data_IF_335451505423
#
_entry.id   IF_335451505423
#
_cell.length_a   1.000
_cell.length_b   1.000
_cell.length_c   1.000
_cell.angle_alpha   90.00
_cell.angle_beta   90.00
_cell.angle_gamma   90.00
#
_symmetry.space_group_name_H-M   'P 1'
#
loop_
_entity.id
_entity.type
_entity.pdbx_description
1 polymer ?
#
# COMPACT_ATOMS: atom_id res chain seq x y z
N UNK A 1 21.12 12.47 18.68
CA UNK A 1 21.47 11.74 17.54
C UNK A 1 20.85 12.77 16.27
N UNK A 2 21.54 13.19 15.52
CA UNK A 2 20.97 13.60 14.39
C UNK A 2 20.76 12.61 13.06
N UNK A 3 19.68 13.04 12.43
CA UNK A 3 18.96 11.87 10.82
C UNK A 3 18.37 13.16 10.00
N UNK A 4 18.99 12.49 9.03
CA UNK A 4 18.53 13.18 7.57
C UNK A 4 17.45 12.22 6.83
N UNK A 5 16.49 12.46 6.26
CA UNK A 5 15.31 11.65 5.21
C UNK A 5 15.93 12.44 4.02
N UNK A 6 16.28 11.52 3.06
CA UNK A 6 16.12 11.85 1.48
C UNK A 6 14.82 11.35 1.01
N UNK A 7 13.59 11.76 0.46
CA UNK A 7 12.72 11.92 0.12
C UNK A 7 11.25 11.71 1.23
N UNK A 8 11.66 12.46 2.49
CA UNK A 8 10.68 12.50 3.20
C UNK A 8 8.90 12.41 3.19
N UNK A 9 8.60 12.86 1.85
CA UNK A 9 7.77 13.63 1.76
C UNK A 9 6.50 12.38 1.36
N UNK A 10 7.00 11.09 1.37
CA UNK A 10 6.53 9.40 1.05
C UNK A 10 5.79 8.93 2.53
N UNK A 11 4.76 8.83 2.21
CA UNK A 11 4.19 8.03 3.06
C UNK A 11 4.37 6.66 4.03
N UNK A 12 5.65 5.90 3.98
CA UNK A 12 6.74 5.04 4.35
C UNK A 12 7.31 6.11 5.35
N UNK A 13 8.57 7.09 4.28
CA UNK A 13 9.31 7.72 5.14
C UNK A 13 9.35 8.71 6.03
N UNK A 14 7.87 9.70 6.24
CA UNK A 14 7.13 10.63 6.60
C UNK A 14 6.94 10.05 7.83
N UNK A 15 6.06 8.72 7.91
CA UNK A 15 5.84 8.23 9.21
C UNK A 15 7.30 7.34 10.19
N UNK A 16 7.88 7.09 9.27
CA UNK A 16 9.58 6.67 9.86
C UNK A 16 10.15 7.54 10.13
N UNK A 17 9.86 8.56 9.80
CA UNK A 17 10.62 10.31 10.48
C UNK A 17 9.97 10.77 11.45
N UNK A 18 8.83 10.59 11.57
CA UNK A 18 7.63 10.65 13.25
C UNK A 18 8.45 9.57 14.14
N UNK A 19 8.04 8.25 13.96
CA UNK A 19 8.76 7.41 14.27
C UNK A 19 10.09 8.18 15.20
N UNK A 20 11.35 8.39 13.94
CA UNK A 20 12.29 9.08 14.51
C UNK A 20 12.19 10.33 15.19
N UNK A 21 11.69 10.88 15.30
CA UNK A 21 11.41 12.14 15.99
C UNK A 21 10.83 11.69 17.55
N UNK A 22 9.52 11.08 17.56
CA UNK A 22 9.27 10.06 18.85
C UNK A 22 10.05 9.25 19.84
N UNK A 23 11.02 8.75 19.38
CA UNK A 23 12.34 7.91 19.81
C UNK A 23 13.58 9.11 20.42
N UNK A 24 13.17 10.47 20.49
CA UNK A 24 14.07 11.88 20.69
C UNK A 24 15.20 11.84 19.94
N UNK A 25 14.95 11.38 18.07
CA UNK A 25 16.46 11.77 17.55
C UNK A 25 15.86 13.24 16.82
N UNK A 26 17.13 14.13 16.74
CA UNK A 26 17.12 15.41 15.93
C UNK A 26 16.61 15.54 14.78
N UNK A 27 15.30 15.37 13.96
CA UNK A 27 14.99 14.77 12.60
C UNK A 27 14.98 16.22 11.49
N UNK A 28 15.83 15.60 10.31
CA UNK A 28 15.67 16.61 9.17
C UNK A 28 15.06 15.92 8.13
N UNK A 29 14.59 16.49 7.20
CA UNK A 29 14.30 15.83 5.80
C UNK A 29 14.35 16.93 4.58
N UNK A 30 14.11 16.42 3.14
CA UNK A 30 14.23 17.06 2.08
C UNK A 30 13.15 16.33 1.45
N UNK A 31 12.49 16.61 0.16
CA UNK A 31 11.83 15.98 -0.80
C UNK A 31 11.97 17.51 -2.03
N UNK A 32 11.49 16.74 -3.24
CA UNK A 32 11.00 17.21 -4.40
C UNK A 32 10.05 18.83 -3.98
N UNK A 33 8.83 17.87 -3.08
CA UNK A 33 7.79 18.77 -3.25
C UNK A 33 6.98 18.53 -1.83
N UNK A 34 6.29 19.14 -1.51
CA UNK A 34 5.38 18.75 0.04
C UNK A 34 4.13 18.69 -0.29
N UNK A 35 2.85 17.91 -0.12
CA UNK A 35 1.63 18.15 0.14
C UNK A 35 1.20 17.48 1.24
N UNK A 36 -0.28 18.17 1.70
CA UNK A 36 -0.94 17.25 2.49
C UNK A 36 -1.40 16.36 1.86
N UNK A 37 -1.53 15.02 2.98
CA UNK A 37 -1.45 15.07 4.61
C UNK A 37 0.01 15.41 5.33
N UNK A 38 0.86 14.47 4.14
CA UNK A 38 2.08 14.45 4.82
C UNK A 38 2.97 15.99 5.51
N UNK A 39 2.78 16.38 4.63
CA UNK A 39 3.48 17.98 4.75
C UNK A 39 3.13 18.45 6.52
N UNK A 40 1.40 18.23 6.61
CA UNK A 40 1.07 18.99 7.99
C UNK A 40 1.38 17.97 9.37
N UNK A 41 1.62 16.83 8.60
CA UNK A 41 1.94 15.69 9.61
C UNK A 41 3.53 15.91 10.24
N UNK A 42 4.11 15.99 9.11
CA UNK A 42 5.52 16.84 9.33
C UNK A 42 5.91 17.77 10.33
N UNK A 43 5.10 19.07 9.95
CA UNK A 43 5.35 20.32 10.27
C UNK A 43 4.32 19.41 11.97
N UNK A 44 3.29 19.23 12.53
CA UNK A 44 3.06 18.82 13.15
C UNK A 44 3.75 18.12 14.08
N UNK A 45 4.55 17.15 13.74
CA UNK A 45 5.53 16.68 14.88
C UNK A 45 6.73 17.58 14.73
N UNK A 46 6.81 18.56 14.36
CA UNK A 46 8.22 19.90 14.47
C UNK A 46 9.51 18.95 13.87
N UNK A 47 9.25 18.37 12.53
CA UNK A 47 10.11 18.21 11.88
C UNK A 47 10.65 19.32 10.64
N UNK A 48 12.12 19.62 10.95
CA UNK A 48 12.19 20.50 9.84
C UNK A 48 12.49 20.05 8.45
N UNK A 49 12.03 20.03 7.54
CA UNK A 49 12.26 20.15 6.26
C UNK A 49 12.23 21.08 5.04
N UNK A 50 12.81 20.59 4.44
CA UNK A 50 13.17 21.67 2.71
C UNK A 50 12.51 20.86 1.48
N UNK A 51 12.62 21.56 0.57
CA UNK A 51 11.99 21.83 -0.89
C UNK A 51 13.13 21.34 -2.02
N UNK A 52 13.25 20.84 -2.69
CA UNK A 52 14.56 20.59 -3.57
C UNK A 52 15.74 19.81 -3.11
N UNK A 53 16.45 18.81 -4.25
CA UNK A 53 17.88 18.31 -3.80
C UNK A 53 19.20 19.55 -4.02
N UNK A 54 19.07 20.28 -3.97
CA UNK A 54 20.00 20.87 -4.40
C UNK A 54 20.97 21.14 -3.39
N UNK A 55 22.69 21.11 -3.41
CA UNK A 55 23.58 21.14 -2.28
C UNK A 55 23.50 22.06 -0.89
N UNK A 56 22.64 23.53 -1.13
CA UNK A 56 21.83 24.76 0.18
C UNK A 56 21.50 23.74 0.98
N UNK A 57 20.65 22.99 0.69
CA UNK A 57 19.72 21.94 1.24
C UNK A 57 20.34 21.15 2.31
N UNK A 58 22.55 21.01 2.12
CA UNK A 58 22.55 19.91 2.91
C UNK A 58 22.90 20.24 4.84
N UNK A 59 22.11 18.92 5.34
CA UNK A 59 22.37 19.47 6.74
C UNK A 59 23.65 18.58 7.36
N UNK A 60 24.66 18.46 7.70
CA UNK A 60 25.52 17.88 8.63
C UNK A 60 24.81 17.08 9.71
N UNK A 61 24.57 15.23 9.89
CA UNK A 61 24.04 14.82 10.11
C UNK A 61 24.96 13.43 10.67
N UNK A 62 24.38 12.78 11.45
CA UNK A 62 25.20 11.90 12.13
C UNK A 62 24.65 10.26 11.45
N UNK A 63 23.27 10.20 10.44
CA UNK A 63 23.08 9.12 9.83
C UNK A 63 22.46 9.75 8.67
N UNK A 64 22.40 9.16 7.28
CA UNK A 64 21.01 9.49 6.51
C UNK A 64 20.13 8.96 6.30
N UNK A 65 19.62 8.77 6.01
CA UNK A 65 17.87 7.53 5.65
C UNK A 65 17.55 8.09 4.25
N UNK A 66 18.03 7.19 3.16
CA UNK A 66 17.82 7.06 1.50
C UNK A 66 16.43 6.18 1.38
N UNK A 67 15.07 7.21 0.82
CA UNK A 67 14.15 6.71 0.71
C UNK A 67 14.24 6.11 -0.90
N UNK A 68 13.67 5.11 -1.53
CA UNK A 68 13.56 4.20 -2.83
C UNK A 68 13.94 5.04 -3.92
N UNK A 69 12.87 6.48 -3.69
CA UNK A 69 12.82 7.29 -5.22
C UNK A 69 14.13 7.88 -5.30
N UNK A 70 15.39 8.33 -4.51
CA UNK A 70 16.47 8.77 -4.61
C UNK A 70 17.24 7.83 -4.94
N UNK A 71 17.86 8.51 -6.57
CA UNK A 71 19.04 7.42 -6.45
C UNK A 71 20.22 8.12 -7.20
N UNK A 72 21.47 8.01 -7.40
CA UNK A 72 22.28 8.33 -8.24
C UNK A 72 22.09 9.67 -8.81
N UNK A 73 22.93 10.39 -8.81
CA UNK A 73 22.75 11.37 -10.25
C UNK A 73 21.91 12.54 -9.24
N UNK A 74 21.16 12.20 -8.10
CA UNK A 74 20.67 12.92 -6.93
C UNK A 74 21.63 14.26 -6.50
N UNK A 75 21.50 15.63 -6.95
CA UNK A 75 22.27 16.46 -6.46
C UNK A 75 22.99 16.54 -4.76
N UNK A 76 22.23 16.39 -4.09
CA UNK A 76 22.37 16.35 -2.14
C UNK A 76 22.49 14.73 -2.10
N UNK A 77 22.29 13.70 -2.64
CA UNK A 77 22.57 12.50 -2.91
C UNK A 77 24.30 12.51 -2.79
N UNK A 78 24.51 13.31 -4.08
CA UNK A 78 25.87 13.02 -4.28
C UNK A 78 26.95 13.81 -3.13
N UNK A 79 26.28 14.88 -2.83
CA UNK A 79 27.37 15.76 -1.69
C UNK A 79 27.50 15.10 -0.33
N UNK A 80 26.36 13.62 -0.19
CA UNK A 80 26.27 13.10 0.86
C UNK A 80 27.47 12.10 0.71
N UNK A 81 27.64 11.70 -0.20
CA UNK A 81 28.48 10.47 -0.66
C UNK A 81 30.01 11.20 -0.65
N UNK A 82 29.89 12.21 -1.09
CA UNK A 82 31.88 12.81 -1.61
C UNK A 82 31.63 13.22 0.27
N UNK A 83 30.98 13.73 0.77
CA UNK A 83 31.31 13.95 2.14
C UNK A 83 31.60 12.60 2.86
N UNK A 84 31.80 11.72 2.51
CA UNK A 84 31.77 10.09 3.36
C UNK A 84 30.54 10.09 4.21
N UNK A 85 29.40 10.39 4.29
CA UNK A 85 28.64 10.63 5.09
C UNK A 85 27.77 8.80 5.61
N UNK A 86 27.79 8.84 6.72
CA UNK A 86 26.51 7.18 7.13
C UNK A 86 25.42 7.67 6.50
N UNK A 87 25.53 6.74 5.72
CA UNK A 87 24.30 6.33 4.96
C UNK A 87 23.45 4.79 5.10
N UNK A 88 21.70 5.16 5.29
CA UNK A 88 20.79 3.91 5.29
C UNK A 88 20.14 3.58 4.87
N UNK A 89 19.54 2.38 4.55
CA UNK A 89 18.00 2.59 3.67
C UNK A 89 16.73 2.71 5.03
N UNK A 90 15.89 3.06 4.47
CA UNK A 90 14.84 3.09 5.42
C UNK A 90 14.59 1.97 6.72
N UNK A 91 14.37 0.63 5.51
CA UNK A 91 13.98 -0.83 5.79
C UNK A 91 15.08 -0.84 7.06
N UNK A 92 16.25 -0.65 6.71
CA UNK A 92 17.13 -0.68 7.72
C UNK A 92 17.62 0.00 9.02
N UNK A 93 17.19 1.26 8.83
CA UNK A 93 17.20 1.86 10.16
C UNK A 93 15.88 1.67 10.70
N UNK A 94 14.79 1.11 10.01
CA UNK A 94 13.55 1.08 10.80
C UNK A 94 14.07 -1.00 11.77
N UNK A 95 14.96 -1.42 11.60
CA UNK A 95 14.89 -2.78 11.98
C UNK A 95 16.15 -2.61 12.90
N UNK A 96 17.27 -1.43 12.59
CA UNK A 96 18.34 -1.48 13.82
C UNK A 96 17.62 -0.74 15.24
N UNK A 97 16.61 0.56 14.86
CA UNK A 97 16.25 1.46 15.91
C UNK A 97 14.82 0.61 16.43
N UNK A 98 14.30 0.53 15.61
CA UNK A 98 12.72 -0.25 16.45
C UNK A 98 12.19 -1.95 16.32
N UNK A 99 12.56 -2.02 15.37
CA UNK A 99 12.32 -4.03 15.16
C UNK A 99 13.78 -4.67 15.78
N UNK A 100 14.26 -4.21 16.31
CA UNK A 100 15.53 -5.33 16.68
C UNK A 100 14.99 -6.25 17.75
N UNK A 101 14.61 -5.33 18.75
CA UNK A 101 13.91 -5.54 20.27
C UNK A 101 12.23 -6.47 20.18
N UNK A 102 11.61 -5.98 19.22
CA UNK A 102 10.49 -6.52 18.35
C UNK A 102 9.87 -7.76 18.25
N UNK A 103 8.80 -8.87 18.31
CA UNK A 103 8.25 -9.84 17.48
C UNK A 103 7.48 -9.27 16.10
N UNK A 104 8.05 -9.12 15.08
CA UNK A 104 7.83 -8.43 14.18
C UNK A 104 6.46 -9.57 13.57
N UNK A 105 5.21 -9.08 13.44
CA UNK A 105 4.08 -9.46 12.50
C UNK A 105 4.28 -8.72 11.36
N UNK A 106 4.38 -9.25 10.11
CA UNK A 106 4.53 -8.91 9.01
C UNK A 106 3.63 -9.07 8.00
N UNK A 107 2.88 -8.31 7.08
CA UNK A 107 2.06 -9.12 6.38
C UNK A 107 2.34 -8.57 5.03
N UNK A 108 2.93 -9.51 4.11
CA UNK A 108 3.32 -9.24 2.62
C UNK A 108 2.20 -10.12 1.65
N UNK A 109 2.88 -9.33 0.86
CA UNK A 109 1.77 -9.84 -0.82
C UNK A 109 1.42 -8.56 -2.10
N UNK A 110 1.50 -9.50 -3.12
CA UNK A 110 0.94 -8.20 -4.29
C UNK A 110 -0.31 -7.44 -4.08
N UNK A 111 -1.51 -8.02 -3.00
CA UNK A 111 -2.78 -6.83 -3.00
C UNK A 111 -2.88 -7.27 -1.52
N UNK A 112 -3.97 -6.09 -0.42
CA UNK A 112 -4.44 -6.24 0.46
C UNK A 112 -3.32 -6.21 1.50
N UNK A 113 -2.26 -5.99 1.66
CA UNK A 113 -1.19 -5.83 2.64
C UNK A 113 -1.73 -4.67 3.39
N UNK A 114 -2.12 -3.11 2.78
CA UNK A 114 -2.35 -2.40 3.94
C UNK A 114 -3.85 -2.55 4.24
N UNK A 115 -4.08 -3.49 3.64
CA UNK A 115 -5.93 -3.01 4.83
C UNK A 115 -5.71 -4.20 6.05
N UNK A 116 -4.96 -5.54 5.57
CA UNK A 116 -4.90 -6.55 6.74
C UNK A 116 -3.92 -6.07 7.84
N UNK A 117 -2.84 -5.20 7.54
CA UNK A 117 -2.02 -4.84 8.33
C UNK A 117 -2.57 -4.00 9.20
N UNK A 118 -3.64 -2.95 8.31
CA UNK A 118 -4.40 -1.88 8.98
C UNK A 118 -5.33 -2.61 10.00
N UNK A 119 -6.39 -3.39 9.89
CA UNK A 119 -7.28 -4.55 10.66
C UNK A 119 -6.68 -5.39 11.70
N UNK A 120 -5.30 -6.10 11.78
CA UNK A 120 -3.96 -6.20 12.86
C UNK A 120 -4.15 -5.23 13.84
N UNK A 121 -3.41 -4.04 13.17
CA UNK A 121 -3.54 -3.23 14.52
C UNK A 121 -4.67 -2.32 14.81
N UNK A 122 -5.31 -2.27 14.09
CA UNK A 122 -6.72 -1.37 15.24
C UNK A 122 -7.36 -2.99 15.82
N UNK A 123 -7.57 -4.27 15.75
CA UNK A 123 -7.94 -4.94 16.89
C UNK A 123 -7.07 -5.37 17.82
N UNK A 124 -5.53 -4.57 17.97
CA UNK A 124 -4.69 -4.89 18.80
C UNK A 124 -5.09 -3.03 19.74
N UNK A 125 -5.47 -2.34 19.20
CA UNK A 125 -5.46 -1.01 19.91
C UNK A 125 -7.28 -1.09 20.72
N UNK A 126 -8.14 -1.77 19.94
CA UNK A 126 -9.21 -1.48 19.91
C UNK A 126 -9.63 -2.55 21.29
N UNK A 127 -8.84 -3.33 21.01
CA UNK A 127 -9.01 -4.58 22.79
C UNK A 127 -8.53 -3.87 23.86
N UNK A 128 -7.47 -3.13 23.73
CA UNK A 128 -7.02 -1.86 24.59
C UNK A 128 -6.22 -2.41 25.36
N UNK A 129 -5.64 -3.60 25.82
CA UNK A 129 -4.97 -4.60 26.76
C UNK A 129 -3.60 -4.45 25.59
N UNK A 130 -3.30 -5.15 24.73
CA UNK A 130 -1.83 -4.57 24.17
C UNK A 130 -1.68 -3.42 23.49
N UNK A 131 -0.50 -2.64 23.56
CA UNK A 131 -0.01 -1.24 23.28
C UNK A 131 0.98 -1.79 21.59
N UNK A 132 0.50 -2.84 20.69
CA UNK A 132 1.57 -3.25 19.24
C UNK A 132 1.96 -1.82 18.93
N UNK A 133 3.34 -2.11 18.64
CA UNK A 133 3.62 -0.55 17.66
C UNK A 133 3.24 -1.39 16.27
N UNK A 134 3.08 -0.24 15.70
CA UNK A 134 2.84 -0.50 13.77
C UNK A 134 3.42 0.55 13.06
N UNK A 135 3.28 -0.07 11.68
CA UNK A 135 3.58 1.01 10.74
C UNK A 135 3.27 0.30 9.38
N UNK A 136 2.19 1.17 8.75
CA UNK A 136 1.10 1.42 7.74
C UNK A 136 1.61 1.66 6.19
N UNK A 137 1.18 1.82 5.15
CA UNK A 137 2.09 2.32 4.31
C UNK A 137 0.74 3.55 3.91
N UNK A 138 -0.64 2.90 3.93
CA UNK A 138 -2.06 3.54 3.87
C UNK A 138 -2.29 4.58 5.07
N UNK A 139 -3.10 5.06 5.34
CA UNK A 139 -3.94 5.93 6.04
C UNK A 139 -5.40 5.53 6.76
N UNK A 140 -4.95 4.67 7.40
CA UNK A 140 -6.80 3.60 8.48
C UNK A 140 -7.72 5.04 8.65
N UNK A 141 -9.06 4.72 8.97
CA UNK A 141 -10.03 5.78 9.31
C UNK A 141 -9.49 6.00 10.39
N UNK A 142 -9.44 4.90 11.42
CA UNK A 142 -9.56 5.01 13.24
C UNK A 142 -8.09 5.12 14.20
N UNK A 143 -7.23 5.03 13.48
CA UNK A 143 -5.94 4.72 14.15
C UNK A 143 -5.02 5.50 13.14
N UNK A 144 -3.75 5.98 13.69
CA UNK A 144 -3.08 6.11 12.88
C UNK A 144 -2.19 5.17 12.00
N UNK A 145 -0.84 5.80 10.85
CA UNK A 145 -0.59 4.94 9.98
C UNK A 145 0.57 4.44 10.87
N UNK A 146 1.25 4.90 11.92
CA UNK A 146 2.40 4.35 12.82
C UNK A 146 2.04 4.36 14.31
N UNK A 147 2.42 3.78 15.19
CA UNK A 147 2.69 4.11 16.36
C UNK A 147 3.79 3.10 17.21
N UNK A 148 4.66 3.30 17.98
CA UNK A 148 5.69 3.23 18.64
C UNK A 148 5.89 1.82 19.35
N UNK A 149 4.00 1.94 20.10
CA UNK A 149 3.86 0.48 20.77
C UNK A 149 5.25 0.38 22.37
N UNK A 150 4.36 -0.09 23.41
CA UNK A 150 5.55 -0.06 24.30
C UNK A 150 5.93 -1.78 24.19
N UNK A 151 4.60 -2.35 23.74
CA UNK A 151 4.80 -4.25 24.02
C UNK A 151 5.91 -4.58 22.92
N UNK A 152 6.06 -6.15 23.48
CA UNK A 152 7.26 -6.56 22.63
C UNK A 152 6.52 -6.88 20.47
N UNK A 153 5.71 -6.86 20.64
CA UNK A 153 4.99 -6.69 19.17
C UNK A 153 4.90 -5.91 18.27
N UNK A 154 5.55 -5.79 17.08
CA UNK A 154 5.31 -4.61 15.95
C UNK A 154 4.70 -5.33 14.54
N UNK A 155 3.39 -4.85 14.43
CA UNK A 155 2.52 -5.15 12.82
C UNK A 155 3.20 -4.27 11.85
N UNK A 156 3.80 -4.65 10.63
CA UNK A 156 4.31 -4.14 9.68
C UNK A 156 3.23 -4.35 8.00
N UNK A 157 3.47 -3.77 7.37
CA UNK A 157 3.09 -4.10 5.63
C UNK A 157 4.71 -4.23 5.32
N UNK A 158 4.74 -5.11 4.54
CA UNK A 158 5.98 -5.92 4.39
C UNK A 158 6.06 -6.33 3.07
N UNK A 159 6.63 -5.36 2.38
CA UNK A 159 6.04 -5.11 0.90
C UNK A 159 7.65 -5.89 0.23
N UNK A 160 7.39 -6.43 -1.26
CA UNK A 160 8.71 -7.06 -2.02
C UNK A 160 8.74 -6.13 -2.78
N UNK A 161 8.82 -4.74 -3.06
CA UNK A 161 9.75 -3.94 -3.96
C UNK A 161 11.04 -3.41 -2.93
N UNK A 162 12.12 -2.89 -4.00
CA UNK A 162 13.47 -2.71 -3.75
C UNK A 162 13.17 -1.50 -2.31
N UNK A 163 14.43 -2.29 -2.01
CA UNK A 163 14.91 -1.26 -0.59
C UNK A 163 15.45 0.56 -1.05
N UNK A 164 16.48 0.40 -1.51
CA UNK A 164 17.37 1.33 -1.77
C UNK A 164 17.97 1.52 -2.99
N UNK A 165 18.91 2.59 -4.26
CA UNK A 165 19.72 2.16 -4.91
C UNK A 165 21.09 1.75 -4.84
N UNK A 166 21.56 1.28 -3.82
CA UNK A 166 22.41 0.77 -2.88
C UNK A 166 21.98 -0.78 -2.43
N UNK A 167 20.85 -0.94 -2.42
CA UNK A 167 20.12 -2.20 -1.80
C UNK A 167 19.32 -2.09 -2.82
N UNK A 168 19.00 -3.41 -3.45
CA UNK A 168 17.65 -3.97 -4.63
C UNK A 168 17.06 -4.81 -3.99
N UNK A 169 17.50 -5.52 -2.74
CA UNK A 169 16.75 -6.92 -2.55
C UNK A 169 15.49 -6.18 -1.93
N UNK A 170 14.42 -6.89 -1.50
CA UNK A 170 13.24 -6.66 -1.24
C UNK A 170 13.03 -5.77 0.23
N UNK A 171 12.53 -5.11 0.68
CA UNK A 171 12.25 -4.80 1.90
C UNK A 171 12.11 -5.33 2.81
N UNK A 172 11.06 -6.78 2.80
CA UNK A 172 10.54 -7.36 3.27
C UNK A 172 11.63 -8.53 3.98
N UNK A 173 13.08 -8.32 3.13
CA UNK A 173 13.69 -9.02 3.94
C UNK A 173 14.78 -8.48 5.23
N UNK A 174 14.62 -7.03 5.16
CA UNK A 174 15.37 -6.35 6.54
C UNK A 174 14.26 -6.59 7.87
N UNK A 175 13.12 -6.71 7.65
CA UNK A 175 12.25 -6.82 9.03
C UNK A 175 12.33 -7.97 9.94
N UNK A 176 12.66 -9.20 9.20
CA UNK A 176 12.73 -10.47 9.94
C UNK A 176 11.60 -10.77 10.60
N UNK A 177 10.54 -11.37 9.82
CA UNK A 177 9.32 -11.58 10.80
C UNK A 177 9.74 -13.31 11.20
N UNK A 178 8.60 -12.70 12.60
CA UNK A 178 8.60 -13.33 13.64
C UNK A 178 7.16 -14.28 12.87
N UNK A 179 6.12 -13.42 12.77
CA UNK A 179 4.53 -14.45 11.94
C UNK A 179 4.79 -13.33 10.73
N UNK A 180 4.81 -14.11 9.71
CA UNK A 180 4.17 -13.68 8.20
C UNK A 180 3.03 -14.30 7.57
N UNK A 181 2.55 -13.09 7.28
CA UNK A 181 1.01 -13.61 6.59
C UNK A 181 1.96 -13.14 4.82
N UNK A 182 1.43 -14.12 3.88
CA UNK A 182 1.45 -13.80 2.68
C UNK A 182 -0.18 -14.21 1.97
N UNK A 183 -0.30 -12.41 1.81
CA UNK A 183 -1.79 -13.07 0.94
C UNK A 183 -1.82 -13.76 -0.18
N UNK A 184 -0.94 -13.33 -1.08
CA UNK A 184 -0.61 -13.56 -2.30
C UNK A 184 -0.01 -13.61 -3.01
N UNK A 185 0.35 -13.87 -4.05
CA UNK A 185 1.91 -13.97 -5.11
C UNK A 185 1.34 -13.82 -6.66
N UNK A 186 0.99 -12.35 -7.27
CA UNK A 186 0.88 -12.18 -8.18
C UNK A 186 2.16 -11.52 -9.17
N UNK A 187 2.00 -11.48 -10.59
CA UNK A 187 3.13 -10.66 -11.32
C UNK A 187 2.81 -9.14 -11.28
N UNK A 188 3.62 -8.17 -10.72
CA UNK A 188 3.86 -6.76 -10.53
C UNK A 188 5.24 -6.49 -10.39
N UNK A 189 5.39 -5.07 -10.15
CA UNK A 189 6.96 -4.29 -10.05
C UNK A 189 7.40 -4.39 -11.28
N UNK A 190 7.18 -4.78 -12.88
CA UNK A 190 7.92 -5.45 -13.90
C UNK A 190 9.14 -4.58 -14.00
N UNK A 191 9.21 -3.35 -13.30
CA UNK A 191 10.37 -2.52 -13.27
C UNK A 191 11.43 -2.83 -12.47
N UNK A 192 11.05 -4.01 -11.90
CA UNK A 192 12.33 -4.88 -11.07
C UNK A 192 12.39 -6.55 -11.19
N UNK A 193 11.49 -6.84 -11.45
CA UNK A 193 11.21 -7.85 -11.31
C UNK A 193 11.27 -8.63 -12.86
N UNK A 194 11.53 -9.72 -13.74
CA UNK A 194 11.40 -10.06 -14.92
C UNK A 194 10.29 -10.83 -15.13
N UNK A 195 10.01 -11.87 -14.09
CA UNK A 195 8.44 -12.79 -14.12
C UNK A 195 8.20 -13.35 -12.65
N UNK A 196 6.73 -13.51 -13.00
CA UNK A 196 6.24 -14.00 -11.30
C UNK A 196 7.52 -15.30 -10.78
N UNK A 197 8.02 -15.99 -11.40
CA UNK A 197 9.17 -16.90 -10.67
C UNK A 197 10.20 -16.29 -10.05
N UNK A 198 10.28 -14.97 -10.45
CA UNK A 198 12.15 -14.42 -9.77
C UNK A 198 10.67 -13.91 -8.22
N UNK A 199 9.76 -12.71 -8.36
CA UNK A 199 9.04 -12.85 -7.35
C UNK A 199 9.07 -14.08 -6.09
N UNK A 200 8.27 -14.90 -6.64
CA UNK A 200 8.30 -16.22 -6.11
C UNK A 200 9.51 -17.01 -5.27
N UNK A 201 11.12 -16.57 -6.03
CA UNK A 201 12.29 -17.06 -5.24
C UNK A 201 12.33 -16.16 -4.00
N UNK A 202 11.87 -15.00 -4.12
CA UNK A 202 12.53 -13.97 -3.10
C UNK A 202 11.07 -14.41 -1.64
N UNK A 203 9.99 -14.62 -2.15
CA UNK A 203 9.32 -15.14 -1.00
C UNK A 203 9.78 -16.45 -0.54
N UNK A 204 10.53 -17.45 -1.04
CA UNK A 204 10.98 -18.72 -0.65
C UNK A 204 12.28 -18.21 0.07
N UNK A 205 12.94 -17.57 -0.83
CA UNK A 205 14.25 -17.11 0.01
C UNK A 205 14.18 -16.23 1.68
N UNK A 206 12.68 -15.55 1.87
CA UNK A 206 12.04 -14.76 2.91
C UNK A 206 12.15 -15.84 3.82
N UNK A 207 11.17 -16.62 3.35
CA UNK A 207 10.68 -18.13 4.39
C UNK A 207 12.03 -18.83 5.42
N UNK A 208 12.96 -19.33 4.24
CA UNK A 208 14.51 -19.57 4.90
C UNK A 208 14.81 -19.00 5.32
N UNK A 209 15.17 -17.37 5.88
CA UNK A 209 15.62 -16.48 6.22
C UNK A 209 14.84 -16.73 7.69
N UNK A 210 13.83 -16.99 8.02
CA UNK A 210 12.92 -16.61 9.08
C UNK A 210 13.37 -17.85 10.41
N UNK A 211 13.87 -16.92 11.35
CA UNK A 211 13.91 -17.65 12.48
C UNK A 211 13.53 -19.06 12.80
N UNK A 212 13.84 -19.86 14.05
CA UNK A 212 13.65 -20.57 14.67
C UNK A 212 12.03 -20.96 15.43
N UNK A 213 11.53 -20.88 15.67
CA UNK A 213 9.92 -20.61 16.15
C UNK A 213 8.95 -19.34 15.57
N UNK A 214 9.29 -19.35 14.44
CA UNK A 214 8.79 -17.90 13.68
C UNK A 214 7.83 -18.99 12.92
N UNK A 215 6.67 -18.32 12.34
CA UNK A 215 5.47 -19.21 11.90
C UNK A 215 4.93 -17.82 10.35
N UNK A 216 5.02 -19.02 9.31
CA UNK A 216 4.59 -18.03 7.86
C UNK A 216 3.21 -18.97 7.99
N UNK A 217 1.88 -18.10 7.77
CA UNK A 217 0.90 -18.40 7.14
C UNK A 217 0.72 -17.78 5.35
N UNK A 218 0.26 -18.61 4.70
CA UNK A 218 0.04 -18.86 3.37
C UNK A 218 -1.14 -18.88 2.99
N UNK A 219 -1.78 -18.09 2.20
CA UNK A 219 -2.83 -18.43 1.25
C UNK A 219 -2.96 -19.17 0.32
N UNK A 220 -3.17 -20.56 0.16
CA UNK A 220 -3.19 -21.14 -0.80
C UNK A 220 -4.46 -21.11 -1.76
N UNK A 221 -4.90 -20.74 -1.68
CA UNK A 221 -5.89 -19.70 -3.07
C UNK A 221 -5.32 -19.27 -3.57
N UNK A 222 -4.40 -18.61 -3.09
CA UNK A 222 -3.94 -17.23 -3.89
C UNK A 222 -2.42 -17.03 -4.11
N UNK A 223 -1.95 -18.36 -4.07
CA UNK A 223 -0.21 -18.83 -4.72
C UNK A 223 -0.33 -20.10 -5.84
N UNK A 224 0.71 -20.12 -6.99
CA UNK A 224 0.25 -21.13 -7.79
C UNK A 224 0.68 -22.14 -7.05
N UNK A 225 0.49 -23.44 -7.72
CA UNK A 225 0.94 -25.04 -6.97
C UNK A 225 2.15 -24.98 -7.01
N UNK A 226 2.88 -24.85 -8.22
CA UNK A 226 4.46 -24.64 -8.36
C UNK A 226 5.10 -24.52 -7.25
N UNK A 227 4.78 -22.69 -6.39
CA UNK A 227 5.31 -22.56 -5.55
C UNK A 227 4.92 -23.00 -4.16
N UNK A 228 3.64 -23.85 -4.06
CA UNK A 228 3.21 -24.79 -3.17
C UNK A 228 4.11 -25.87 -2.92
N UNK A 229 5.06 -26.73 -4.10
CA UNK A 229 5.59 -27.61 -4.63
C UNK A 229 7.14 -27.08 -3.35
N UNK A 230 7.22 -26.21 -4.07
CA UNK A 230 8.47 -25.88 -3.39
C UNK A 230 9.06 -25.57 -2.15
N UNK A 231 7.61 -24.74 -1.45
CA UNK A 231 7.52 -24.46 -0.27
C UNK A 231 7.68 -25.49 0.65
N UNK A 232 6.85 -26.85 0.13
CA UNK A 232 6.98 -27.83 0.93
C UNK A 232 8.13 -28.96 1.05
N UNK A 233 8.61 -28.97 0.10
CA UNK A 233 10.48 -29.42 0.21
C UNK A 233 11.51 -28.21 0.57
N UNK A 234 11.16 -26.95 0.93
CA UNK A 234 11.91 -26.52 1.75
C UNK A 234 12.13 -26.50 2.84
N UNK A 235 13.39 -26.22 3.22
CA UNK A 235 14.41 -26.55 4.11
C UNK A 235 14.33 -25.53 5.38
N UNK A 236 13.86 -24.90 6.20
CA UNK A 236 13.56 -23.84 6.91
C UNK A 236 13.18 -24.01 8.35
N UNK A 237 13.47 -23.17 9.07
CA UNK A 237 13.67 -23.03 10.69
C UNK A 237 12.38 -22.41 11.09
N UNK A 238 11.08 -22.64 10.38
CA UNK A 238 9.77 -21.68 10.57
C UNK A 238 8.92 -23.30 10.20
N UNK A 239 8.15 -22.58 11.40
CA UNK A 239 6.68 -23.67 10.94
C UNK A 239 5.95 -22.76 9.82
N UNK A 240 5.50 -23.22 9.15
CA UNK A 240 4.88 -23.18 7.59
C UNK A 240 2.99 -23.64 7.13
N UNK A 241 2.16 -23.24 7.67
CA UNK A 241 0.79 -23.44 7.38
C UNK A 241 0.22 -22.80 5.88
N UNK A 242 -0.56 -23.46 5.19
CA UNK A 242 -1.15 -22.90 4.28
C UNK A 242 -2.57 -23.37 4.78
N UNK A 243 -3.20 -22.05 4.21
CA UNK A 243 -4.76 -21.96 4.32
C UNK A 243 -5.16 -21.73 3.41
N UNK A 244 -6.61 -21.75 3.64
CA UNK A 244 -8.05 -20.91 2.34
C UNK A 244 -8.37 -20.02 3.03
N UNK A 245 -7.71 -18.48 2.50
CA UNK A 245 -8.85 -17.51 3.01
C UNK A 245 -10.05 -16.95 2.25
N UNK A 246 -10.18 -17.82 1.39
CA UNK A 246 -11.17 -17.31 -0.05
C UNK A 246 -12.64 -16.48 0.51
N UNK A 247 -12.74 -15.78 0.78
CA UNK A 247 -13.81 -15.04 1.16
C UNK A 247 -15.08 -14.77 -0.54
N UNK A 248 -16.23 -14.64 -0.48
CA UNK A 248 -16.91 -13.99 -1.31
C UNK A 248 -16.63 -12.89 -2.15
N UNK A 249 -15.90 -12.19 -1.32
CA UNK A 249 -15.57 -10.98 -1.55
C UNK A 249 -13.94 -10.48 -1.37
N UNK A 250 -13.34 -9.44 -2.00
CA UNK A 250 -11.94 -9.28 -1.41
C UNK A 250 -11.94 -8.82 0.59
N UNK A 251 -12.73 -8.17 0.14
CA UNK A 251 -13.64 -7.49 1.77
C UNK A 251 -13.42 -8.65 2.86
N UNK A 252 -14.25 -9.89 2.18
CA UNK A 252 -14.06 -10.95 3.31
C UNK A 252 -12.90 -11.87 3.53
N UNK A 253 -12.17 -11.89 2.10
CA UNK A 253 -11.13 -12.41 2.01
C UNK A 253 -9.57 -12.01 3.69
N UNK A 254 -9.98 -10.50 3.46
CA UNK A 254 -8.83 -9.79 3.71
C UNK A 254 -8.98 -9.60 5.22
N UNK A 255 -10.44 -9.57 5.68
CA UNK A 255 -11.19 -10.25 7.01
C UNK A 255 -10.43 -11.49 7.57
N UNK A 256 -10.49 -12.64 6.72
CA UNK A 256 -9.97 -13.79 6.91
C UNK A 256 -8.53 -13.77 7.15
N UNK A 257 -7.78 -13.42 6.44
CA UNK A 257 -6.32 -13.12 6.42
C UNK A 257 -5.84 -12.78 7.76
N UNK A 258 -7.21 -11.13 7.73
CA UNK A 258 -6.29 -10.92 9.27
C UNK A 258 -7.04 -11.58 10.71
N UNK A 259 -8.10 -12.07 10.65
CA UNK A 259 -8.53 -13.28 11.45
C UNK A 259 -7.63 -13.94 12.03
N UNK A 260 -6.94 -14.79 10.87
CA UNK A 260 -5.92 -16.10 10.94
C UNK A 260 -4.49 -15.90 11.79
N UNK A 261 -4.14 -14.10 11.85
CA UNK A 261 -3.43 -14.01 12.48
C UNK A 261 -3.46 -13.43 14.00
N UNK A 262 -5.08 -12.71 14.07
CA UNK A 262 -5.63 -12.80 15.19
C UNK A 262 -5.66 -13.75 16.28
N UNK A 263 -6.39 -14.81 15.38
CA UNK A 263 -6.51 -16.05 16.51
C UNK A 263 -5.05 -16.53 17.13
N UNK A 264 -4.18 -16.29 17.14
CA UNK A 264 -3.06 -16.40 17.98
C UNK A 264 -3.01 -15.45 19.61
N UNK A 265 -3.88 -14.48 19.52
CA UNK A 265 -3.97 -13.70 20.38
C UNK A 265 -5.50 -13.23 20.83
N UNK A 266 -6.35 -13.99 20.40
CA UNK A 266 -7.30 -13.58 20.95
C UNK A 266 -8.56 -14.72 20.68
N UNK A 267 -9.12 -15.30 21.15
CA UNK A 267 -10.73 -15.77 20.74
C UNK A 267 -11.33 -15.97 19.19
N UNK A 268 -11.85 -16.70 19.31
CA UNK A 268 -12.72 -16.07 17.92
C UNK A 268 -13.25 -15.79 17.75
N UNK A 269 -14.82 -15.12 18.98
CA UNK A 269 -15.49 -14.45 18.93
C UNK A 269 -15.17 -13.01 19.21
N UNK A 270 -14.03 -12.94 19.80
CA UNK A 270 -13.08 -11.14 20.25
C UNK A 270 -12.67 -11.26 18.75
N UNK A 271 -12.05 -11.92 18.04
CA UNK A 271 -11.86 -11.90 17.02
C UNK A 271 -12.72 -11.51 15.92
N UNK A 272 -13.56 -11.61 15.53
CA UNK A 272 -15.04 -11.47 15.21
C UNK A 272 -15.65 -10.26 15.35
N UNK A 273 -15.56 -9.85 16.27
CA UNK A 273 -16.19 -8.21 17.30
C UNK A 273 -15.06 -7.73 16.74
N UNK A 274 -13.54 -7.89 16.76
CA UNK A 274 -12.25 -6.54 16.61
C UNK A 274 -12.74 -5.92 15.23
N UNK A 275 -12.74 -7.23 14.12
CA UNK A 275 -12.81 -7.12 12.87
C UNK A 275 -13.72 -6.33 12.51
N UNK A 276 -15.14 -6.66 12.54
CA UNK A 276 -16.09 -5.93 12.86
C UNK A 276 -16.44 -4.71 12.53
N UNK A 277 -15.65 -4.16 14.19
CA UNK A 277 -15.53 -2.43 14.40
C UNK A 277 -14.61 -1.74 13.16
N UNK A 278 -13.31 -2.30 12.45
CA UNK A 278 -13.04 -1.83 11.57
C UNK A 278 -13.89 -0.74 10.23
N UNK A 279 -13.61 0.54 10.37
CA UNK A 279 -14.12 1.20 9.05
C UNK A 279 -13.38 1.53 7.68
N UNK A 280 -12.23 0.81 8.01
CA UNK A 280 -11.72 0.71 6.66
C UNK A 280 -9.69 1.94 6.51
N UNK A 281 -9.90 1.93 5.38
CA UNK A 281 -8.81 2.45 4.35
C UNK A 281 -9.11 3.65 4.11
N UNK A 282 -8.66 5.02 4.16
CA UNK A 282 -8.29 5.70 3.19
C UNK A 282 -8.21 5.84 1.72
N UNK A 283 -9.09 5.58 1.06
CA UNK A 283 -8.97 5.15 -0.94
C UNK A 283 -8.74 3.50 -0.97
N UNK A 284 -9.39 3.42 -0.01
CA UNK A 284 -9.61 1.80 0.21
C UNK A 284 -11.40 1.22 -0.23
N UNK A 285 -12.04 1.32 -0.99
CA UNK A 285 -13.38 1.26 -1.27
C UNK A 285 -14.30 2.49 -0.38
N UNK A 286 -13.22 3.18 -0.40
CA UNK A 286 -13.66 5.05 -0.41
C UNK A 286 -14.81 5.42 -0.38
N UNK A 287 -16.13 5.52 0.44
CA UNK A 287 -17.14 6.51 -0.30
C UNK A 287 -17.04 8.14 -0.06
N UNK A 288 -16.45 8.63 -1.20
CA UNK A 288 -16.31 10.30 -1.05
C UNK A 288 -17.84 11.17 -1.20
N UNK A 289 -18.65 10.16 -1.64
CA UNK A 289 -19.45 11.13 -1.47
C UNK A 289 -20.61 10.22 -2.21
N UNK A 290 -22.09 10.19 -1.34
CA UNK A 290 -23.30 9.69 -1.95
C UNK A 290 -24.47 10.78 -1.68
N UNK A 291 -25.34 10.46 -2.37
CA UNK A 291 -26.62 10.95 -3.02
C UNK A 291 -27.77 9.67 -3.60
N UNK A 292 -28.84 10.08 -3.40
CA UNK A 292 -29.67 9.22 -3.89
C UNK A 292 -29.75 8.70 -5.46
N UNK A 293 -28.84 9.59 -6.37
CA UNK A 293 -28.58 9.40 -7.58
C UNK A 293 -27.43 8.90 -7.97
N UNK A 294 -26.49 9.67 -7.47
CA UNK A 294 -24.59 9.20 -7.31
C UNK A 294 -24.27 8.99 -6.11
N UNK A 295 -23.20 8.03 -6.10
CA UNK A 295 -22.02 7.44 -5.35
C UNK A 295 -20.73 7.63 -6.07
N UNK A 296 -19.84 8.15 -5.24
CA UNK A 296 -18.46 8.43 -5.66
C UNK A 296 -17.65 7.58 -5.12
N UNK A 297 -17.17 6.90 -5.08
CA UNK A 297 -16.06 6.18 -4.56
C UNK A 297 -14.81 5.92 -5.10
N UNK A 298 -13.33 5.98 -4.34
CA UNK A 298 -12.21 6.24 -4.60
C UNK A 298 -11.35 4.38 -4.08
N UNK A 299 -10.70 4.15 -4.81
CA UNK A 299 -10.00 2.81 -4.45
C UNK A 299 -8.86 3.34 -5.24
N UNK A 300 -7.69 2.66 -4.12
CA UNK A 300 -6.25 2.19 -4.72
C UNK A 300 -6.24 1.21 -5.53
N UNK A 301 -6.91 0.25 -6.12
CA UNK A 301 -6.46 -0.99 -6.96
C UNK A 301 -6.09 0.05 -8.28
N UNK A 302 -4.78 -0.94 -8.60
CA UNK A 302 -3.94 -0.58 -9.65
C UNK A 302 -3.54 -1.76 -10.76
N UNK A 303 -4.08 -3.05 -9.94
CA UNK A 303 -3.52 -4.12 -10.57
C UNK A 303 -4.74 -4.82 -11.50
N UNK A 304 -5.09 -5.35 -12.46
CA UNK A 304 -5.98 -5.85 -12.77
C UNK A 304 -6.65 -6.73 -11.98
N UNK A 305 -6.34 -7.90 -11.23
CA UNK A 305 -6.65 -8.78 -10.56
C UNK A 305 -7.63 -7.46 -9.01
N UNK A 306 -7.03 -6.60 -8.35
CA UNK A 306 -7.76 -5.58 -7.66
C UNK A 306 -8.74 -4.69 -8.21
N UNK A 307 -8.32 -4.24 -9.21
CA UNK A 307 -9.66 -3.64 -10.34
C UNK A 307 -10.68 -4.17 -10.56
N UNK A 308 -10.55 -5.70 -11.00
CA UNK A 308 -11.63 -6.51 -10.89
C UNK A 308 -12.23 -6.91 -9.50
N UNK A 309 -11.36 -7.09 -8.80
CA UNK A 309 -11.90 -7.27 -7.27
C UNK A 309 -13.02 -6.13 -6.75
N UNK A 310 -12.35 -5.26 -6.68
CA UNK A 310 -13.08 -3.70 -6.83
C UNK A 310 -14.23 -3.79 -7.50
N UNK A 311 -14.87 -4.21 -8.86
CA UNK A 311 -15.56 -3.84 -9.50
C UNK A 311 -17.15 -4.96 -9.45
N UNK A 312 -16.49 -5.76 -8.74
CA UNK A 312 -17.01 -7.32 -8.15
C UNK A 312 -18.04 -7.09 -6.84
N UNK A 313 -17.07 -6.14 -6.08
CA UNK A 313 -17.79 -6.10 -4.60
C UNK A 313 -18.85 -5.13 -4.50
N UNK A 314 -18.38 -3.45 -6.11
CA UNK A 314 -19.45 -2.39 -6.23
C UNK A 314 -20.50 -2.95 -6.42
N UNK A 315 -20.84 -4.12 -7.62
CA UNK A 315 -21.59 -4.97 -8.04
C UNK A 315 -22.90 -5.37 -7.48
N UNK A 316 -21.79 -5.95 -6.08
CA UNK A 316 -22.48 -7.02 -4.99
C UNK A 316 -23.21 -5.80 -3.87
N UNK A 317 -22.45 -4.43 -3.67
CA UNK A 317 -22.96 -3.47 -2.61
C UNK A 317 -23.77 -2.57 -3.67
N UNK A 318 -24.28 -2.27 -4.80
CA UNK A 318 -24.40 -1.41 -5.53
C UNK A 318 -25.74 -2.31 -6.45
N UNK A 319 -26.38 -3.54 -6.27
CA UNK A 319 -27.17 -4.08 -6.82
C UNK A 319 -27.92 -3.70 -8.16
N UNK A 320 -28.90 -2.57 -7.97
CA UNK A 320 -29.14 -1.56 -8.81
C UNK A 320 -29.02 -0.08 -9.02
N UNK A 321 -27.53 -0.23 -9.01
CA UNK A 321 -27.05 0.98 -9.50
C UNK A 321 -25.93 0.46 -11.23
N UNK A 322 -25.99 1.94 -12.14
CA UNK A 322 -25.45 1.57 -13.10
C UNK A 322 -23.48 2.16 -12.49
N UNK A 323 -22.27 0.79 -12.44
CA UNK A 323 -21.40 1.47 -12.18
C UNK A 323 -20.41 1.72 -13.46
N UNK A 324 -19.70 3.07 -13.06
CA UNK A 324 -19.05 3.67 -14.37
C UNK A 324 -17.75 3.60 -13.41
N UNK A 325 -16.76 2.50 -14.03
CA UNK A 325 -15.21 2.40 -13.58
C UNK A 325 -14.59 3.51 -14.51
N UNK A 326 -13.31 3.97 -13.67
CA UNK A 326 -12.65 5.12 -14.17
C UNK A 326 -11.23 4.80 -13.54
N UNK A 327 -10.57 4.35 -14.54
CA UNK A 327 -9.15 3.25 -14.26
C UNK A 327 -7.74 4.60 -14.43
N UNK A 328 -7.46 4.90 -13.18
CA UNK A 328 -5.65 5.42 -13.67
C UNK A 328 -4.71 4.85 -13.76
N UNK A 329 -4.07 4.86 -15.25
CA UNK A 329 -3.10 4.32 -15.70
C UNK A 329 -1.46 4.87 -14.71
N UNK A 330 -1.18 5.18 -13.73
CA UNK A 330 -0.49 5.37 -12.31
C UNK A 330 0.83 4.66 -12.51
N UNK A 331 0.50 3.34 -11.90
CA UNK A 331 1.69 2.81 -11.92
C UNK A 331 2.70 2.31 -13.18
N UNK A 332 3.94 1.87 -13.37
CA UNK A 332 4.90 1.68 -13.90
C UNK A 332 4.38 0.74 -14.87
N UNK A 333 3.84 -0.84 -14.34
CA UNK A 333 3.77 -2.05 -14.58
C UNK A 333 2.50 -1.49 -15.35
N UNK A 334 1.60 -0.43 -15.08
CA UNK A 334 0.62 -0.15 -16.17
C UNK A 334 0.57 0.41 -17.80
N UNK A 335 1.52 1.31 -16.96
CA UNK A 335 2.30 2.62 -18.31
C UNK A 335 2.80 1.75 -19.25
N UNK A 336 3.45 1.05 -18.74
CA UNK A 336 4.67 0.25 -19.64
C UNK A 336 3.73 -1.27 -20.62
N UNK A 337 2.35 -0.93 -20.49
CA UNK A 337 1.53 -1.67 -21.26
C UNK A 337 1.56 -3.55 -20.59
N UNK A 338 2.23 -3.98 -19.89
CA UNK A 338 2.29 -5.06 -19.52
C UNK A 338 0.89 -5.89 -18.67
N UNK A 339 0.03 -4.92 -18.66
CA UNK A 339 -1.40 -5.53 -18.23
C UNK A 339 -2.14 -5.12 -19.19
N UNK A 340 -1.77 -4.58 -20.19
CA UNK A 340 -2.95 -4.10 -21.40
C UNK A 340 -3.96 -5.33 -21.83
N UNK A 341 -3.65 -6.65 -22.05
CA UNK A 341 -4.98 -7.98 -22.20
C UNK A 341 -5.31 -8.36 -21.18
N UNK A 342 -4.89 -7.92 -19.60
CA UNK A 342 -5.80 -8.19 -18.90
C UNK A 342 -6.95 -7.13 -18.64
N UNK A 343 -6.36 -6.33 -18.81
CA UNK A 343 -6.90 -4.61 -18.65
C UNK A 343 -8.11 -4.46 -19.64
N UNK A 344 -7.72 -5.30 -21.07
CA UNK A 344 -8.92 -5.20 -21.97
C UNK A 344 -10.02 -6.23 -22.05
N UNK A 345 -9.56 -7.17 -21.10
CA UNK A 345 -10.97 -7.75 -20.45
C UNK A 345 -12.11 -7.14 -19.18
N UNK A 346 -11.08 -6.28 -18.31
CA UNK A 346 -12.64 -5.87 -17.81
C UNK A 346 -13.11 -4.29 -18.76
N UNK A 347 -12.26 -4.05 -19.24
CA UNK A 347 -12.21 -2.65 -20.05
C UNK A 347 -13.77 -3.06 -21.03
N UNK A 348 -13.66 -4.30 -21.50
CA UNK A 348 -14.76 -4.92 -22.77
C UNK A 348 -16.21 -5.13 -21.74
N UNK A 349 -16.20 -5.41 -20.90
CA UNK A 349 -17.14 -5.86 -20.10
C UNK A 349 -17.64 -4.95 -19.00
N UNK A 350 -17.38 -3.50 -18.68
CA UNK A 350 -17.71 -2.46 -18.35
C UNK A 350 -17.54 -1.46 -18.79
N UNK A 351 -18.26 0.05 -19.74
CA UNK A 351 -17.78 1.01 -19.95
C UNK A 351 -17.17 2.02 -19.43
N UNK A 352 -16.01 1.60 -19.34
CA UNK A 352 -15.19 2.32 -18.28
C UNK A 352 -14.36 3.77 -18.69
N UNK A 353 -14.07 4.45 -18.05
CA UNK A 353 -13.15 5.48 -18.43
C UNK A 353 -11.63 5.32 -18.07
N UNK A 354 -10.60 5.93 -19.06
CA UNK A 354 -9.55 5.92 -18.55
C UNK A 354 -8.69 7.58 -18.14
N UNK A 355 -7.95 7.11 -17.58
CA UNK A 355 -6.48 8.22 -17.41
C UNK A 355 -5.59 7.88 -17.14
N UNK A 356 -4.64 8.90 -18.06
CA UNK A 356 -3.05 8.57 -17.99
C UNK A 356 -2.43 7.36 -19.16
N UNK A 357 -3.32 7.22 -19.99
CA UNK A 357 -3.14 5.92 -20.91
C UNK A 357 -2.52 7.00 -22.00
N UNK A 358 -1.22 5.79 -22.42
CA UNK A 358 -0.15 6.39 -23.73
C UNK A 358 -1.28 6.33 -24.79
N UNK A 359 -0.83 6.93 -26.02
CA UNK A 359 -1.68 6.80 -26.96
C UNK A 359 -1.11 5.78 -27.65
N UNK A 360 -0.69 4.63 -27.54
CA UNK A 360 -0.72 3.15 -28.00
C UNK A 360 -1.64 2.57 -26.91
N UNK A 361 -2.21 2.89 -26.17
CA UNK A 361 -3.07 2.04 -24.98
C UNK A 361 -4.44 2.84 -25.54
N UNK A 362 -4.77 4.10 -26.11
CA UNK A 362 -5.91 5.01 -26.42
C UNK A 362 -6.24 4.28 -27.37
N UNK A 363 -5.19 4.02 -28.55
CA UNK A 363 -5.78 2.69 -29.97
C UNK A 363 -5.76 1.87 -29.78
N UNK A 364 -5.45 0.91 -28.51
CA UNK A 364 -5.57 -0.40 -28.10
C UNK A 364 -7.20 -0.73 -27.56
N UNK A 365 -7.34 0.72 -26.71
CA UNK A 365 -8.47 0.40 -25.57
C UNK A 365 -9.68 0.90 -26.70
N UNK A 366 -9.83 1.68 -27.58
CA UNK A 366 -10.78 2.72 -28.53
C UNK A 366 -11.76 2.34 -28.42
N UNK A 367 -12.04 1.03 -28.36
CA UNK A 367 -13.56 0.33 -28.55
C UNK A 367 -14.10 -0.16 -27.46
N UNK A 368 -13.59 0.28 -26.37
CA UNK A 368 -14.12 -0.45 -25.21
C UNK A 368 -13.65 1.13 -24.20
N UNK A 369 -13.25 1.64 -24.57
CA UNK A 369 -12.95 2.63 -23.28
C UNK A 369 -12.95 3.95 -24.18
N UNK A 370 -13.28 5.17 -23.00
CA UNK A 370 -12.54 6.92 -23.44
C UNK A 370 -11.94 7.33 -22.45
N UNK A 371 -10.99 8.32 -22.52
CA UNK A 371 -10.22 9.52 -21.85
C UNK A 371 -11.36 9.90 -21.19
N UNK A 372 -11.41 9.72 -19.69
CA UNK A 372 -12.08 10.58 -18.93
C UNK A 372 -11.42 12.28 -18.62
N UNK A 373 -12.36 12.78 -18.37
CA UNK A 373 -12.36 14.19 -18.02
C UNK A 373 -13.12 15.20 -17.84
N UNK A 374 -12.85 16.51 -17.62
CA UNK A 374 -14.48 17.39 -17.18
C UNK A 374 -15.38 17.24 -18.01
N UNK A 375 -15.44 17.28 -19.32
CA UNK A 375 -16.23 16.81 -20.14
C UNK A 375 -17.83 16.31 -20.21
N UNK A 376 -17.20 14.96 -19.28
CA UNK A 376 -17.89 13.57 -18.93
C UNK A 376 -18.34 14.05 -17.27
N UNK A 377 -18.49 14.96 -17.02
CA UNK A 377 -19.02 15.25 -15.57
C UNK A 377 -20.50 15.17 -15.74
N UNK A 378 -20.65 16.27 -16.90
CA UNK A 378 -22.09 16.40 -17.52
C UNK A 378 -22.50 15.37 -17.99
N UNK A 379 -22.02 14.91 -18.43
CA UNK A 379 -22.68 13.25 -19.43
C UNK A 379 -22.62 12.19 -18.16
N UNK A 380 -22.25 11.92 -17.12
CA UNK A 380 -22.52 11.20 -15.94
C UNK A 380 -23.32 11.87 -14.84
N UNK A 381 -23.60 13.19 -14.57
CA UNK A 381 -25.04 13.90 -13.94
C UNK A 381 -25.96 13.97 -14.75
N UNK A 382 -26.25 13.84 -15.72
CA UNK A 382 -27.43 14.05 -16.58
C UNK A 382 -27.33 13.04 -17.03
N UNK A 383 -26.88 11.96 -16.71
CA UNK A 383 -27.86 9.93 -16.95
C UNK A 383 -29.14 9.87 -16.48
N UNK A 384 -29.69 9.10 -17.34
CA UNK A 384 -31.14 8.60 -16.98
C UNK A 384 -31.12 7.31 -16.24
N UNK A 385 -30.17 7.00 -15.51
CA UNK A 385 -30.09 5.96 -15.05
C UNK A 385 -30.61 6.36 -13.01
N UNK A 386 -30.98 5.63 -12.38
CA UNK A 386 -31.78 6.20 -11.53
C UNK A 386 -30.69 6.37 -10.32
N UNK A 387 -30.08 5.19 -10.45
CA UNK A 387 -28.39 5.09 -9.23
C UNK A 387 -27.31 5.04 -10.12
N UNK A 388 -26.12 5.62 -9.56
CA UNK A 388 -25.06 5.30 -10.32
C UNK A 388 -24.12 5.55 -9.67
N UNK A 389 -23.29 4.42 -9.85
CA UNK A 389 -21.63 4.94 -8.63
C UNK A 389 -20.59 4.88 -9.53
N UNK A 390 -20.40 5.73 -9.61
CA UNK A 390 -18.70 6.51 -10.35
C UNK A 390 -17.61 5.76 -9.32
N UNK A 391 -16.88 5.05 -10.08
CA UNK A 391 -15.79 4.10 -9.17
C UNK A 391 -14.21 4.20 -10.02
N UNK A 392 -13.54 5.02 -8.81
CA UNK A 392 -12.77 5.75 -9.27
C UNK A 392 -11.10 5.00 -9.17
N UNK A 393 -10.27 3.81 -9.65
CA UNK A 393 -9.38 3.47 -9.46
C UNK A 393 -8.02 3.56 -10.02
N UNK A 394 -6.78 4.10 -9.30
CA UNK A 394 -5.72 4.05 -9.47
C UNK A 394 -4.82 4.99 -7.92
N UNK A 395 -3.93 4.49 -7.81
CA UNK A 395 -2.65 4.77 -7.44
C UNK A 395 -1.99 6.24 -7.22
N UNK A 396 -2.58 7.32 -8.04
CA UNK A 396 -1.86 8.81 -7.87
C UNK A 396 -3.34 9.80 -7.76
N UNK A 397 -3.43 10.73 -8.17
CA UNK A 397 -4.34 11.98 -7.97
C UNK A 397 -5.93 12.07 -8.95
N UNK A 398 -5.46 11.02 -10.03
CA UNK A 398 -5.85 11.42 -10.89
C UNK A 398 -6.52 12.64 -11.97
N UNK A 399 -5.07 13.14 -11.78
CA UNK A 399 -4.85 14.53 -12.95
C UNK A 399 -5.84 15.64 -11.98
N UNK A 400 -5.89 15.51 -10.71
CA UNK A 400 -7.17 16.95 -9.73
C UNK A 400 -8.89 16.13 -10.19
N UNK A 401 -8.76 15.26 -11.48
CA UNK A 401 -10.53 15.19 -12.19
C UNK A 401 -11.06 14.87 -10.51
N UNK A 402 -10.54 13.87 -9.67
CA UNK A 402 -11.46 13.50 -8.73
C UNK A 402 -11.66 14.51 -7.95
N UNK A 403 -11.09 15.75 -7.25
CA UNK A 403 -11.64 16.76 -6.53
C UNK A 403 -12.51 18.04 -7.37
N UNK A 404 -12.10 17.65 -8.61
CA UNK A 404 -13.03 18.66 -9.40
C UNK A 404 -14.70 18.08 -9.65
N UNK A 405 -14.20 16.30 -9.47
CA UNK A 405 -15.84 16.01 -9.73
C UNK A 405 -16.67 16.02 -8.30
N UNK A 406 -15.42 15.70 -7.29
CA UNK A 406 -16.33 15.86 -5.84
C UNK A 406 -16.75 16.97 -5.70
N UNK A 407 -16.56 18.22 -5.78
CA UNK A 407 -16.86 19.81 -5.54
C UNK A 407 -17.65 19.87 -6.18
N UNK A 408 -18.00 19.40 -7.42
CA UNK A 408 -19.04 19.57 -8.58
C UNK A 408 -20.46 19.22 -7.74
N UNK A 409 -20.28 17.40 -7.47
CA UNK A 409 -21.34 16.84 -6.48
C UNK A 409 -21.97 17.29 -5.35
N UNK A 410 -20.90 17.98 -4.69
CA UNK A 410 -21.33 19.04 -3.24
C UNK A 410 -21.92 20.22 -3.66
N UNK A 411 -22.11 21.26 -4.55
CA UNK A 411 -22.40 22.06 -5.15
C UNK A 411 -23.90 22.09 -5.57
N UNK A 412 -23.75 20.45 -6.01
CA UNK A 412 -25.48 20.12 -6.18
C UNK A 412 -26.44 19.70 -5.50
N UNK A 413 -25.59 19.37 -4.29
CA UNK A 413 -26.62 19.22 -2.98
C UNK A 413 -26.88 20.10 -2.20
N UNK A 414 -25.95 21.67 -2.12
CA UNK A 414 -26.45 22.79 -1.70
C UNK A 414 -27.24 23.37 -1.70
#
# INVERSE_FOLDING_TARGET
MKIFFLGISGTFMGNLAQIAKKKGFEVFGVDQKFYPPMSDELLNAGIKFQEGYEEKNFVDTDIYVIGNSISRGNPLLEVIINKNKKIISAPDWLYQYVLKEKKVIAVSGTHGKTTVTSMIAHAFKEDGKNNFGHLIAGVPEEIHSWSLGDDDYFVIESDEYDTAYFDKEPKFFHYRPNILMINNIEFDHADIYSSLDEIESKFIKLLQQMKKRSKAYINAGAVRSSFKDKVQKLETNCEIEFFNAQGETISETNTNLASKILINFFEEDTTKKLLKSFKGVKRRFQILFESEKIILINDFAHHPTAIQGTIELTQKEFVDAKIIPIIEFGSNTMRNGQHDISLMAILENFNCYTINTSEKQQQLFKSFSSTFSENKFEEILNSKEKKIVVLMCGNRDFNGLQIQFLNKLKSLKS
#
